data_IF_396781255889
#
_entry.id   IF_396781255889
#
_cell.length_a   1.000
_cell.length_b   1.000
_cell.length_c   1.000
_cell.angle_alpha   90.00
_cell.angle_beta   90.00
_cell.angle_gamma   90.00
#
_symmetry.space_group_name_H-M   'P 1'
#
loop_
_entity.id
_entity.type
_entity.pdbx_description
1 polymer ?
#
# COMPACT_ATOMS: atom_id res chain seq x y z
N UNK A 1 33.86 5.68 -34.68
CA UNK A 1 32.14 6.00 -35.03
C UNK A 1 31.37 5.08 -35.19
N UNK A 2 30.70 4.70 -33.87
CA UNK A 2 29.25 3.77 -33.81
C UNK A 2 28.98 3.50 -32.80
N UNK A 3 28.91 3.67 -31.86
CA UNK A 3 28.20 3.88 -30.26
C UNK A 3 26.20 3.70 -30.79
N UNK A 4 25.74 2.25 -30.65
CA UNK A 4 24.37 1.80 -31.14
C UNK A 4 23.61 2.02 -29.45
N UNK A 5 22.90 3.03 -29.97
CA UNK A 5 22.14 3.74 -28.89
C UNK A 5 21.09 2.59 -28.83
N UNK A 6 21.13 1.77 -28.05
CA UNK A 6 20.30 0.94 -27.58
C UNK A 6 19.40 1.50 -26.41
N UNK A 7 17.63 1.96 -27.30
CA UNK A 7 16.92 2.42 -26.14
C UNK A 7 17.04 1.23 -24.99
N UNK A 8 17.30 1.31 -23.63
CA UNK A 8 17.54 0.19 -22.65
C UNK A 8 15.61 0.46 -22.41
N UNK A 9 14.70 -0.72 -22.89
CA UNK A 9 13.71 -1.01 -22.31
C UNK A 9 13.31 -0.86 -21.09
N UNK A 10 12.31 -0.41 -20.54
CA UNK A 10 12.20 -0.20 -19.13
C UNK A 10 11.73 -1.60 -18.48
N UNK A 11 12.82 -1.92 -18.13
CA UNK A 11 12.76 -3.40 -17.40
C UNK A 11 11.53 -3.79 -16.30
N UNK A 12 11.25 -4.88 -15.98
CA UNK A 12 9.84 -4.97 -15.03
C UNK A 12 10.06 -4.31 -14.01
N UNK A 13 8.78 -3.08 -13.85
CA UNK A 13 8.45 -2.51 -12.94
C UNK A 13 8.31 -3.94 -11.49
N UNK A 14 9.78 -3.67 -10.39
CA UNK A 14 9.24 -3.14 -9.18
C UNK A 14 8.65 -3.96 -8.18
N UNK A 15 8.36 -5.60 -8.21
CA UNK A 15 8.22 -6.65 -7.22
C UNK A 15 8.96 -6.12 -6.17
N UNK A 16 10.19 -5.51 -6.07
CA UNK A 16 10.89 -5.40 -4.81
C UNK A 16 10.75 -4.12 -3.66
N UNK A 17 9.42 -3.49 -4.75
CA UNK A 17 9.10 -2.25 -4.08
C UNK A 17 8.35 -2.23 -3.08
N UNK A 18 8.81 -2.79 -1.61
CA UNK A 18 8.24 -2.69 -0.28
C UNK A 18 8.31 -4.02 0.14
N UNK A 19 9.55 -4.38 -0.57
CA UNK A 19 10.08 -5.56 0.99
C UNK A 19 11.33 -5.18 1.60
N UNK A 20 11.79 -5.58 2.39
CA UNK A 20 13.09 -5.52 3.55
C UNK A 20 13.62 -6.72 3.34
N UNK A 21 14.54 -6.54 3.63
CA UNK A 21 15.83 -8.01 4.38
C UNK A 21 16.11 -7.54 4.91
N UNK A 22 15.78 -8.48 6.21
CA UNK A 22 16.33 -9.00 7.27
C UNK A 22 18.07 -9.77 7.26
N UNK A 23 18.74 -8.98 7.27
CA UNK A 23 20.11 -9.97 7.65
C UNK A 23 20.40 -10.66 8.31
N UNK A 24 19.87 -10.64 9.49
CA UNK A 24 19.87 -11.89 10.89
C UNK A 24 19.18 -12.88 10.71
N UNK A 25 17.65 -12.35 10.49
CA UNK A 25 17.07 -14.32 10.12
C UNK A 25 17.48 -14.59 8.34
N UNK A 26 18.09 -13.90 7.47
CA UNK A 26 17.96 -13.73 6.31
C UNK A 26 16.22 -13.88 5.52
N UNK A 27 16.03 -13.31 6.06
CA UNK A 27 14.37 -13.15 5.66
C UNK A 27 13.99 -11.96 4.76
N UNK A 28 13.15 -11.93 4.28
CA UNK A 28 12.28 -11.31 3.09
C UNK A 28 10.64 -10.77 3.82
N UNK A 29 10.77 -9.22 4.05
CA UNK A 29 9.43 -9.14 4.81
C UNK A 29 8.68 -7.70 4.09
N UNK A 30 7.41 -7.52 4.18
CA UNK A 30 7.22 -5.87 4.30
C UNK A 30 6.67 -5.20 4.95
N UNK A 31 7.61 -4.22 5.28
CA UNK A 31 7.56 -3.16 6.39
C UNK A 31 6.05 -2.58 6.67
N UNK A 32 5.60 -2.28 5.50
CA UNK A 32 4.64 -2.25 5.79
C UNK A 32 3.36 -2.68 6.57
N UNK A 33 3.66 -4.10 6.36
CA UNK A 33 2.73 -4.80 7.80
C UNK A 33 3.21 -4.89 9.20
N UNK A 34 4.97 -4.37 9.24
CA UNK A 34 5.61 -4.83 10.18
C UNK A 34 5.53 -3.71 11.05
N UNK A 35 5.66 -2.36 10.82
CA UNK A 35 5.75 -0.72 10.91
C UNK A 35 7.28 -1.10 10.94
N UNK A 36 8.05 -1.30 10.09
CA UNK A 36 9.17 -0.92 9.89
C UNK A 36 10.35 -2.45 10.51
N UNK A 37 9.90 -3.45 10.85
CA UNK A 37 10.92 -3.87 11.84
C UNK A 37 10.32 -5.31 11.28
N UNK A 38 11.54 -6.52 11.40
CA UNK A 38 11.19 -7.48 11.39
C UNK A 38 10.35 -8.54 12.02
N UNK A 39 9.58 -9.57 11.85
CA UNK A 39 8.17 -9.74 12.57
C UNK A 39 8.78 -10.98 13.34
N UNK A 40 10.35 -11.29 13.32
CA UNK A 40 11.29 -12.78 14.13
C UNK A 40 12.18 -12.04 15.16
N UNK A 41 12.91 -11.10 14.63
CA UNK A 41 13.90 -10.27 15.63
C UNK A 41 13.83 -8.87 15.91
N UNK A 42 12.66 -8.58 15.36
CA UNK A 42 12.27 -7.20 15.81
C UNK A 42 13.77 -5.81 15.00
N UNK A 43 14.08 -6.68 14.60
CA UNK A 43 15.70 -5.39 14.08
C UNK A 43 14.83 -4.51 12.90
N UNK A 44 15.44 -3.40 12.85
CA UNK A 44 14.80 -2.65 12.04
C UNK A 44 16.11 -2.45 10.60
N UNK A 45 15.32 -2.92 9.50
CA UNK A 45 16.28 -3.00 8.23
C UNK A 45 16.24 -1.60 7.90
N UNK A 46 17.83 -1.41 6.99
CA UNK A 46 18.55 0.12 6.96
C UNK A 46 17.49 0.31 5.70
N UNK A 47 16.85 -0.13 4.81
CA UNK A 47 16.15 0.30 3.29
C UNK A 47 14.79 0.02 3.08
N UNK A 48 14.19 -0.56 4.80
CA UNK A 48 12.63 -0.35 4.57
C UNK A 48 11.41 0.93 4.87
N UNK A 49 11.48 1.79 4.22
CA UNK A 49 11.04 2.67 3.85
C UNK A 49 9.64 2.42 4.16
N UNK A 50 8.64 2.73 5.53
CA UNK A 50 7.84 2.83 6.05
C UNK A 50 6.63 3.58 5.26
N UNK A 51 5.72 2.91 4.20
CA UNK A 51 4.96 4.30 3.70
C UNK A 51 4.36 5.08 4.99
N UNK A 52 4.26 6.59 4.52
CA UNK A 52 3.83 7.12 5.96
C UNK A 52 2.71 6.60 6.30
N UNK A 53 2.54 6.49 7.45
CA UNK A 53 0.91 6.29 8.27
C UNK A 53 0.15 6.63 7.61
N UNK A 54 0.45 8.65 7.41
CA UNK A 54 -0.81 9.51 6.28
C UNK A 54 -0.97 9.05 5.07
N UNK A 55 -0.24 8.18 4.05
CA UNK A 55 -0.75 7.71 2.78
C UNK A 55 -1.76 6.94 3.14
N UNK A 56 -1.63 5.49 4.35
CA UNK A 56 -2.18 4.33 4.79
C UNK A 56 -3.47 5.45 4.84
N UNK A 57 -3.29 5.89 5.95
CA UNK A 57 -4.54 6.83 6.08
C UNK A 57 -5.87 6.81 5.13
N UNK A 58 -5.30 7.79 4.40
CA UNK A 58 -5.74 8.36 3.01
C UNK A 58 -6.83 7.55 2.17
N UNK A 59 -5.58 6.54 1.88
CA UNK A 59 -6.26 5.12 0.84
C UNK A 59 -8.23 4.43 1.50
N UNK A 60 -7.31 4.63 3.14
CA UNK A 60 -8.53 3.58 3.58
C UNK A 60 -9.70 4.36 3.92
N UNK A 61 -9.74 5.80 3.87
CA UNK A 61 -10.74 6.81 4.37
C UNK A 61 -11.47 6.92 2.82
N UNK A 62 -10.71 7.07 1.83
CA UNK A 62 -11.26 6.80 0.74
C UNK A 62 -12.50 5.35 0.57
N UNK A 63 -12.26 4.54 0.83
CA UNK A 63 -12.74 3.45 0.87
C UNK A 63 -14.13 3.59 2.23
N UNK A 64 -13.55 3.45 3.01
CA UNK A 64 -15.14 4.08 4.15
C UNK A 64 -15.97 5.10 4.00
N UNK A 65 -15.21 6.15 3.29
CA UNK A 65 -16.50 7.41 2.45
C UNK A 65 -17.40 6.98 1.67
N UNK A 66 -16.82 6.14 0.91
CA UNK A 66 -17.90 5.08 -0.09
C UNK A 66 -18.59 4.55 0.08
N UNK A 67 -18.46 3.59 1.39
CA UNK A 67 -19.33 2.72 2.49
C UNK A 67 -20.28 3.46 3.16
N UNK A 68 -20.01 5.21 3.52
CA UNK A 68 -21.08 5.49 4.49
C UNK A 68 -21.63 5.85 3.17
N UNK A 69 -21.35 6.48 1.88
CA UNK A 69 -21.90 7.21 1.03
C UNK A 69 -23.35 6.09 0.67
N UNK A 70 -22.57 4.97 -0.03
CA UNK A 70 -23.99 3.76 0.15
C UNK A 70 -25.08 3.71 1.18
N UNK A 71 -24.41 3.78 2.30
CA UNK A 71 -25.02 3.68 3.91
C UNK A 71 -26.67 4.54 3.46
N UNK A 72 -26.02 5.90 3.14
CA UNK A 72 -27.04 7.05 3.48
C UNK A 72 -27.83 6.74 1.91
N UNK A 73 -27.57 6.37 1.36
CA UNK A 73 -28.24 6.52 -0.02
C UNK A 73 -29.31 5.56 0.46
N UNK A 74 -29.34 4.68 0.61
CA UNK A 74 -29.99 2.89 1.28
C UNK A 74 -30.84 3.77 2.53
N UNK A 75 -30.72 4.55 3.32
CA UNK A 75 -31.47 5.00 4.37
C UNK A 75 -32.56 6.23 3.39
N UNK A 76 -31.88 7.09 3.05
CA UNK A 76 -32.63 7.99 1.75
C UNK A 76 -33.98 7.32 1.14
N UNK A 77 -33.30 6.10 0.34
CA UNK A 77 -34.55 5.63 -0.61
C UNK A 77 -35.47 4.92 0.41
N UNK A 78 -35.17 4.44 1.57
CA UNK A 78 -36.33 3.84 2.49
C UNK A 78 -37.05 4.70 3.13
N UNK A 79 -36.66 6.16 3.41
CA UNK A 79 -37.56 7.23 3.62
C UNK A 79 -38.62 7.64 3.03
N UNK A 80 -37.76 8.04 1.53
CA UNK A 80 -38.49 8.35 0.28
C UNK A 80 -39.42 7.37 0.39
N UNK A 81 -39.56 5.58 0.07
CA UNK A 81 -40.41 5.09 -0.23
C UNK A 81 -41.40 5.14 1.17
N UNK A 82 -41.12 5.10 2.27
CA UNK A 82 -41.85 5.49 3.70
C UNK A 82 -42.90 6.61 3.47
N UNK A 83 -42.28 7.79 3.44
CA UNK A 83 -42.96 8.76 3.02
C UNK A 83 -43.94 9.26 2.15
N UNK A 84 -43.82 8.30 0.96
CA UNK A 84 -44.49 8.61 -0.30
C UNK A 84 -45.83 7.72 -0.58
#
# INVERSE_FOLDING_TARGET
MSSITGRLRAGPRDRTAGYAFCPEDRFWFRPAYTDGKCPLCGEVPPVGASPSRLARIDRSWLGVGGLVLESLVMVALVLYMYFR
#
